data_IF_547938340556
#
_entry.id   IF_547938340556
#
_cell.length_a   1.000
_cell.length_b   1.000
_cell.length_c   1.000
_cell.angle_alpha   90.00
_cell.angle_beta   90.00
_cell.angle_gamma   90.00
#
_symmetry.space_group_name_H-M   'P 1'
#
loop_
_entity.id
_entity.type
_entity.pdbx_description
1 polymer ?
#
# COMPACT_ATOMS: atom_id res chain seq x y z
N UNK A 1 -0.73 6.22 -43.11
CA UNK A 1 -0.32 6.39 -41.35
C UNK A 1 -0.95 6.91 -40.40
N UNK A 2 -1.78 6.07 -39.56
CA UNK A 2 -2.29 6.20 -38.50
C UNK A 2 -2.09 7.43 -37.75
N UNK A 3 -2.94 8.68 -37.84
CA UNK A 3 -2.53 9.66 -37.60
C UNK A 3 -2.34 9.83 -35.37
N UNK A 4 -2.98 8.10 -35.02
CA UNK A 4 -3.07 7.84 -33.80
C UNK A 4 -1.64 7.23 -33.03
N UNK A 5 -0.85 7.08 -34.04
CA UNK A 5 0.44 6.53 -33.34
C UNK A 5 1.60 7.91 -32.55
N UNK A 6 1.43 9.16 -32.99
CA UNK A 6 2.20 9.98 -33.33
C UNK A 6 1.67 10.47 -31.42
N UNK A 7 0.39 10.57 -31.14
CA UNK A 7 0.24 11.18 -29.71
C UNK A 7 0.28 9.51 -28.60
N UNK A 8 0.07 8.27 -29.51
CA UNK A 8 0.42 6.93 -28.78
C UNK A 8 1.93 6.78 -28.47
N UNK A 9 3.24 7.59 -28.98
CA UNK A 9 4.20 6.77 -28.71
C UNK A 9 4.99 8.25 -27.74
N UNK A 10 4.16 9.50 -27.98
CA UNK A 10 4.13 10.39 -26.63
C UNK A 10 3.79 10.16 -25.37
N UNK A 11 2.67 9.31 -25.83
CA UNK A 11 2.25 8.99 -24.40
C UNK A 11 3.07 8.00 -23.55
N UNK A 12 3.70 6.83 -24.48
CA UNK A 12 4.70 6.63 -23.97
C UNK A 12 5.62 6.45 -23.03
N UNK A 13 6.53 7.66 -24.29
CA UNK A 13 7.46 8.33 -23.24
C UNK A 13 7.30 9.38 -22.41
N UNK A 14 6.22 9.48 -22.06
CA UNK A 14 5.90 10.40 -20.67
C UNK A 14 6.04 9.63 -19.89
N UNK A 15 5.07 8.49 -19.87
CA UNK A 15 4.62 7.68 -19.07
C UNK A 15 6.21 6.24 -18.86
N UNK A 16 7.21 6.47 -19.56
CA UNK A 16 8.65 5.65 -19.67
C UNK A 16 9.06 5.43 -18.20
N UNK A 17 9.02 6.62 -17.54
CA UNK A 17 9.76 6.54 -16.25
C UNK A 17 8.54 5.73 -15.14
N UNK A 18 7.53 5.74 -15.77
CA UNK A 18 6.29 5.42 -14.37
C UNK A 18 5.98 3.99 -14.51
N UNK A 19 6.58 3.48 -15.80
CA UNK A 19 6.59 1.81 -16.29
C UNK A 19 8.08 1.51 -15.85
N UNK A 20 9.06 2.02 -15.92
CA UNK A 20 10.16 1.39 -15.77
C UNK A 20 10.80 2.34 -14.58
N UNK A 21 10.76 2.66 -13.42
CA UNK A 21 10.67 3.26 -12.29
C UNK A 21 12.48 3.15 -12.02
N UNK A 22 13.21 3.85 -11.84
CA UNK A 22 14.91 3.92 -11.72
C UNK A 22 14.74 2.52 -10.39
N UNK A 23 15.57 1.67 -10.88
CA UNK A 23 15.62 0.46 -10.24
C UNK A 23 16.38 1.30 -8.60
N UNK A 24 16.96 2.34 -8.54
CA UNK A 24 17.21 3.18 -6.92
C UNK A 24 15.55 3.01 -6.19
N UNK A 25 14.43 3.42 -6.98
CA UNK A 25 13.14 4.00 -6.40
C UNK A 25 12.55 2.62 -5.75
N UNK A 26 12.39 1.74 -7.00
CA UNK A 26 11.77 0.34 -6.31
C UNK A 26 12.74 -0.09 -4.86
N UNK A 27 14.26 -0.06 -5.16
CA UNK A 27 14.33 -0.53 -3.68
C UNK A 27 14.38 0.38 -2.65
N UNK A 28 14.27 1.59 -2.59
CA UNK A 28 13.76 2.35 -1.69
C UNK A 28 12.19 2.29 -1.37
N UNK A 29 11.81 1.51 -1.88
CA UNK A 29 10.10 1.09 -1.50
C UNK A 29 10.36 -0.09 -1.20
N UNK A 30 10.94 -0.67 -1.61
CA UNK A 30 10.72 -2.12 -1.03
C UNK A 30 12.15 -2.66 0.28
N UNK A 31 12.05 -1.66 0.83
CA UNK A 31 12.83 -1.31 2.39
C UNK A 31 11.74 -0.27 3.32
N UNK A 32 11.05 0.33 2.79
CA UNK A 32 9.47 0.28 3.83
C UNK A 32 8.45 -0.41 3.35
N UNK A 33 8.32 -1.09 2.64
CA UNK A 33 6.88 -2.37 2.38
C UNK A 33 7.31 -3.64 3.27
N UNK A 34 8.12 -3.90 4.47
CA UNK A 34 8.30 -4.81 4.85
C UNK A 34 7.26 -4.39 6.19
N UNK A 35 7.80 -3.02 6.71
CA UNK A 35 7.37 -2.50 7.89
C UNK A 35 5.81 -2.33 7.84
N UNK A 36 5.19 -1.17 6.67
CA UNK A 36 3.92 -1.68 6.30
C UNK A 36 3.19 -2.52 6.46
N UNK A 37 3.65 -3.89 6.00
CA UNK A 37 3.15 -5.78 5.71
C UNK A 37 2.87 -5.93 7.48
N UNK A 38 4.31 -5.31 8.41
CA UNK A 38 4.14 -6.05 9.93
C UNK A 38 3.01 -5.45 10.50
N UNK A 39 3.08 -3.91 9.92
CA UNK A 39 2.25 -3.04 10.73
C UNK A 39 0.65 -3.65 10.71
N UNK A 40 -0.06 -3.40 9.36
CA UNK A 40 -1.12 -4.19 8.78
C UNK A 40 -1.33 -5.80 8.77
N UNK A 41 -0.35 -6.57 9.07
CA UNK A 41 -0.70 -7.83 8.81
C UNK A 41 -0.54 -8.80 10.20
N UNK A 42 0.15 -8.02 11.21
CA UNK A 42 0.65 -8.20 12.29
C UNK A 42 -0.18 -6.98 13.27
N UNK A 43 0.24 -6.03 13.30
CA UNK A 43 -0.04 -4.81 14.63
C UNK A 43 -1.99 -4.85 14.62
N UNK A 44 -2.22 -4.23 12.89
CA UNK A 44 -3.56 -3.81 13.39
C UNK A 44 -4.64 -5.30 13.72
N UNK A 45 -4.22 -6.30 13.48
CA UNK A 45 -5.18 -8.08 13.91
C UNK A 45 -4.84 -7.77 15.79
N UNK A 46 -4.17 -7.68 16.03
CA UNK A 46 -3.68 -7.94 17.03
C UNK A 46 -4.41 -6.50 18.35
N UNK A 47 -4.04 -5.12 17.67
CA UNK A 47 -5.22 -4.00 18.29
C UNK A 47 -6.64 -4.60 18.17
N UNK A 48 -7.25 -4.65 16.85
CA UNK A 48 -8.58 -5.50 16.86
C UNK A 48 -8.88 -6.25 17.48
N UNK A 49 -7.67 -7.50 18.07
CA UNK A 49 -8.45 -8.49 19.09
C UNK A 49 -8.14 -8.15 20.72
N UNK A 50 -7.29 -6.89 20.60
CA UNK A 50 -7.11 -6.53 22.25
C UNK A 50 -8.56 -6.00 22.68
N UNK A 51 -9.14 -5.18 21.83
CA UNK A 51 -10.78 -4.33 21.43
C UNK A 51 -11.67 -5.55 21.82
N UNK A 52 -11.98 -6.13 20.56
CA UNK A 52 -12.87 -6.71 20.92
C UNK A 52 -12.44 -8.14 22.39
N UNK A 53 -11.65 -7.91 23.00
CA UNK A 53 -11.29 -8.32 24.27
C UNK A 53 -12.03 -7.54 25.26
N UNK A 54 -11.88 -6.00 25.13
CA UNK A 54 -12.04 -5.51 26.18
C UNK A 54 -13.46 -5.13 25.92
N UNK A 55 -14.52 -5.25 25.09
CA UNK A 55 -15.53 -5.27 24.78
C UNK A 55 -16.24 -5.47 25.82
N UNK A 56 -16.15 -7.29 26.00
CA UNK A 56 -16.88 -7.99 27.11
C UNK A 56 -16.92 -7.31 28.68
N UNK A 57 -15.76 -7.30 29.19
CA UNK A 57 -15.59 -6.84 30.57
C UNK A 57 -16.61 -5.44 30.72
N UNK A 58 -16.54 -4.57 29.25
CA UNK A 58 -16.83 -2.58 29.18
C UNK A 58 -17.98 -2.90 29.71
N UNK A 59 -18.98 -4.32 28.75
CA UNK A 59 -20.20 -4.27 28.89
C UNK A 59 -20.67 -5.20 30.32
N UNK A 60 -20.16 -6.03 30.71
CA UNK A 60 -20.70 -6.15 32.36
C UNK A 60 -20.72 -5.28 33.47
N UNK A 61 -19.51 -4.20 32.94
CA UNK A 61 -19.55 -2.81 34.16
C UNK A 61 -20.68 -1.84 33.68
N UNK A 62 -21.38 -2.18 32.66
CA UNK A 62 -22.11 -0.84 32.71
C UNK A 62 -23.85 -1.54 32.55
N UNK A 63 -24.19 -2.88 33.16
CA UNK A 63 -25.09 -3.51 33.35
C UNK A 63 -25.04 -3.30 35.11
#
# INVERSE_FOLDING_TARGET
>A
MNSLFIPLILMVLAMADFIWPNVSYIIEINQIWPYYAMIFGIGFPIVLWSISKMKGPLESINK
#
